data_IF_562384181359
#
_entry.id   IF_562384181359
#
_cell.length_a   1.000
_cell.length_b   1.000
_cell.length_c   1.000
_cell.angle_alpha   90.00
_cell.angle_beta   90.00
_cell.angle_gamma   90.00
#
_symmetry.space_group_name_H-M   'P 1'
#
loop_
_entity.id
_entity.type
_entity.pdbx_description
1 polymer ?
#
# COMPACT_ATOMS: atom_id res chain seq x y z
N UNK A 1 11.68 35.51 68.64
CA UNK A 1 11.25 36.79 68.43
C UNK A 1 12.43 37.18 67.46
N UNK A 2 11.86 37.93 66.43
CA UNK A 2 12.83 38.63 65.53
C UNK A 2 14.37 39.42 65.47
N UNK A 3 14.75 38.69 64.41
CA UNK A 3 15.32 40.46 63.69
C UNK A 3 17.29 40.06 63.50
N UNK A 4 17.22 39.56 62.43
CA UNK A 4 18.96 39.88 61.61
C UNK A 4 18.66 40.41 60.39
N UNK A 5 18.95 41.78 60.39
CA UNK A 5 19.41 42.62 59.10
C UNK A 5 20.47 42.66 59.38
N UNK A 6 20.83 42.92 57.63
CA UNK A 6 21.82 43.61 56.76
C UNK A 6 23.26 43.66 57.50
N UNK A 7 23.94 43.00 56.56
CA UNK A 7 25.38 43.64 55.88
C UNK A 7 25.53 43.67 54.15
N UNK A 8 25.76 44.38 53.98
CA UNK A 8 26.03 44.74 52.31
C UNK A 8 27.37 44.10 51.98
N UNK A 9 27.76 43.51 50.66
CA UNK A 9 28.77 43.27 50.22
C UNK A 9 28.32 43.38 48.31
N UNK A 10 29.03 44.33 47.62
CA UNK A 10 28.99 45.05 46.47
C UNK A 10 30.05 43.43 45.90
N UNK A 11 29.35 43.13 44.60
CA UNK A 11 30.32 42.10 43.72
C UNK A 11 30.09 42.31 42.68
N UNK A 12 30.59 43.34 42.12
CA UNK A 12 30.48 43.58 40.14
C UNK A 12 31.31 42.49 39.70
N UNK A 13 30.14 41.90 38.94
CA UNK A 13 30.92 40.87 38.18
C UNK A 13 30.43 41.60 36.52
N UNK A 14 31.56 41.75 35.69
CA UNK A 14 31.93 41.63 34.39
C UNK A 14 31.79 40.68 33.57
N UNK A 15 30.40 40.64 33.16
CA UNK A 15 30.35 39.48 31.99
C UNK A 15 31.31 39.95 30.57
N UNK A 16 32.18 38.66 30.45
CA UNK A 16 33.14 39.04 29.00
C UNK A 16 32.14 37.92 28.18
N UNK A 17 31.63 38.25 27.18
CA UNK A 17 31.30 37.90 26.30
C UNK A 17 32.01 36.88 25.34
N UNK A 18 32.18 35.70 25.14
CA UNK A 18 33.64 34.74 24.25
C UNK A 18 32.75 35.30 22.70
N UNK A 19 33.53 35.94 21.54
CA UNK A 19 33.01 35.60 20.25
C UNK A 19 32.74 34.62 19.79
N UNK A 20 31.43 34.73 18.93
CA UNK A 20 31.06 33.71 17.96
C UNK A 20 32.05 33.18 16.73
N UNK A 21 31.79 32.06 17.08
CA UNK A 21 32.54 30.85 15.74
C UNK A 21 31.84 31.44 14.65
N UNK A 22 33.24 31.90 13.74
CA UNK A 22 32.79 32.10 12.01
C UNK A 22 33.01 30.91 11.46
N UNK A 23 31.51 30.45 10.86
CA UNK A 23 31.59 29.28 9.82
C UNK A 23 32.56 29.62 8.81
N UNK A 24 33.34 28.19 8.46
CA UNK A 24 33.83 28.05 7.62
C UNK A 24 33.41 26.66 7.13
N UNK A 25 33.21 26.84 6.09
CA UNK A 25 32.94 25.53 5.19
C UNK A 25 34.03 24.30 4.57
N UNK A 26 33.71 23.42 4.67
CA UNK A 26 34.82 22.46 5.14
C UNK A 26 35.50 22.25 3.90
N UNK A 27 36.52 22.45 3.85
CA UNK A 27 38.00 21.68 2.81
C UNK A 27 37.60 20.60 2.45
N UNK A 28 37.91 20.28 0.98
CA UNK A 28 37.54 18.62 0.61
C UNK A 28 38.83 17.75 1.40
N UNK A 29 38.38 17.24 1.78
CA UNK A 29 39.52 16.05 2.40
C UNK A 29 39.37 14.51 0.98
N UNK A 30 40.28 14.20 0.35
CA UNK A 30 40.67 13.37 -0.42
C UNK A 30 40.93 12.14 0.61
N UNK A 31 39.63 11.41 1.11
CA UNK A 31 39.84 10.06 1.72
C UNK A 31 40.29 8.76 0.81
N UNK A 32 40.74 7.24 1.28
CA UNK A 32 40.94 6.37 0.17
C UNK A 32 40.04 5.24 0.31
N UNK A 33 39.62 4.60 -0.88
CA UNK A 33 39.06 3.70 -1.04
C UNK A 33 38.50 2.83 -0.61
N UNK A 34 37.50 2.14 0.55
CA UNK A 34 37.01 1.19 0.39
C UNK A 34 35.24 1.33 -0.29
N UNK A 35 34.53 0.38 -0.94
CA UNK A 35 33.27 0.43 -1.63
C UNK A 35 32.50 1.06 -0.42
N UNK A 36 31.76 2.43 -0.84
CA UNK A 36 30.02 2.32 -0.01
C UNK A 36 29.72 2.17 -1.25
N UNK A 37 28.21 1.86 -0.96
CA UNK A 37 27.41 1.92 -1.36
C UNK A 37 26.91 3.28 -2.32
N UNK A 38 27.00 3.48 -3.52
CA UNK A 38 26.64 4.86 -4.37
C UNK A 38 25.78 5.68 -3.76
N UNK A 39 25.45 6.09 -3.60
CA UNK A 39 24.64 7.53 -3.89
C UNK A 39 24.65 8.28 -5.14
N UNK A 40 24.15 8.62 -5.99
CA UNK A 40 23.97 8.85 -7.43
C UNK A 40 24.34 10.74 -6.76
N UNK A 41 25.14 11.16 -7.18
CA UNK A 41 25.14 12.70 -7.66
C UNK A 41 25.08 12.58 -8.87
N UNK A 42 24.76 14.10 -9.41
CA UNK A 42 24.01 14.39 -11.03
C UNK A 42 25.38 14.53 -11.74
N UNK A 43 26.04 13.61 -12.56
CA UNK A 43 27.71 13.81 -13.23
C UNK A 43 27.25 14.68 -14.03
N UNK A 44 25.89 15.94 -14.66
CA UNK A 44 26.30 17.32 -14.86
C UNK A 44 26.96 18.41 -14.07
N UNK A 45 28.22 18.23 -14.05
CA UNK A 45 28.29 19.99 -13.20
C UNK A 45 29.74 20.03 -13.68
N UNK A 46 29.32 21.67 -14.62
CA UNK A 46 30.55 22.52 -15.36
C UNK A 46 31.12 23.42 -14.27
N UNK A 47 31.94 23.54 -14.22
CA UNK A 47 32.92 24.12 -13.29
C UNK A 47 32.49 26.09 -12.96
N UNK A 48 31.49 26.13 -12.62
CA UNK A 48 30.89 27.30 -11.74
C UNK A 48 30.56 27.31 -10.52
N UNK A 49 31.57 28.31 -9.67
CA UNK A 49 31.13 28.07 -8.50
C UNK A 49 29.53 28.67 -7.74
N UNK A 50 28.47 29.34 -8.27
CA UNK A 50 27.51 29.76 -8.33
C UNK A 50 26.58 28.22 -7.71
N UNK A 51 26.05 28.67 -6.05
CA UNK A 51 25.19 27.60 -5.33
C UNK A 51 24.31 26.75 -6.37
N UNK A 52 24.34 26.07 -6.22
CA UNK A 52 23.21 24.93 -7.36
C UNK A 52 21.39 25.02 -6.22
N UNK A 53 20.86 25.80 -7.70
CA UNK A 53 19.22 26.46 -7.44
C UNK A 53 18.28 25.27 -7.79
N UNK A 54 17.87 24.30 -6.81
CA UNK A 54 17.06 23.05 -7.60
C UNK A 54 15.79 23.95 -8.45
N UNK A 55 15.03 25.12 -8.14
CA UNK A 55 14.33 26.05 -8.27
C UNK A 55 14.45 26.63 -9.94
N UNK A 56 15.13 26.83 -9.98
CA UNK A 56 15.93 27.60 -11.32
C UNK A 56 15.97 26.27 -12.14
N UNK A 57 16.71 25.40 -12.06
CA UNK A 57 17.23 24.03 -12.66
C UNK A 57 15.85 23.19 -13.11
N UNK A 58 14.60 22.94 -12.42
CA UNK A 58 13.30 22.11 -12.45
C UNK A 58 12.37 23.15 -12.08
N UNK A 59 11.99 24.02 -12.97
CA UNK A 59 11.04 25.16 -12.80
C UNK A 59 9.53 24.15 -12.70
N UNK A 60 9.49 23.39 -13.80
CA UNK A 60 8.02 22.61 -14.00
C UNK A 60 7.99 22.25 -12.84
N UNK A 61 8.64 21.48 -12.12
CA UNK A 61 8.59 20.85 -11.04
C UNK A 61 8.13 21.33 -9.79
N UNK A 62 9.01 22.14 -9.32
CA UNK A 62 8.26 22.81 -7.78
C UNK A 62 8.03 24.54 -8.11
N UNK A 63 7.49 25.06 -9.18
CA UNK A 63 6.26 25.35 -9.41
C UNK A 63 5.16 25.16 -9.82
N UNK A 64 5.21 23.51 -10.16
CA UNK A 64 4.02 23.17 -9.66
C UNK A 64 2.47 23.17 -8.81
N UNK A 65 1.93 23.86 -9.01
CA UNK A 65 0.75 24.24 -8.12
C UNK A 65 0.66 22.92 -7.03
N UNK A 66 0.14 21.39 -7.73
CA UNK A 66 -0.02 20.01 -6.88
C UNK A 66 1.59 19.98 -6.63
N UNK A 67 2.37 19.93 -6.68
CA UNK A 67 3.75 19.33 -6.19
C UNK A 67 4.32 20.56 -5.18
N UNK A 68 3.39 21.24 -5.07
CA UNK A 68 3.93 22.59 -4.16
C UNK A 68 3.30 22.31 -2.99
N UNK A 69 1.84 22.11 -3.57
CA UNK A 69 0.22 21.19 -2.11
C UNK A 69 1.21 20.48 -1.92
N UNK A 70 1.31 19.07 -2.27
CA UNK A 70 2.06 17.83 -1.57
C UNK A 70 3.64 17.93 -0.57
N UNK A 71 4.10 18.90 -1.31
CA UNK A 71 5.24 19.48 -0.67
C UNK A 71 4.99 19.79 0.89
N UNK A 72 4.05 20.42 0.96
CA UNK A 72 3.76 20.87 2.28
C UNK A 72 3.93 19.49 3.59
N UNK A 73 3.34 18.30 3.16
CA UNK A 73 3.17 17.31 3.72
C UNK A 73 4.72 16.66 4.10
N UNK A 74 4.91 16.08 5.27
CA UNK A 74 6.21 15.54 6.01
C UNK A 74 6.54 13.80 5.21
N UNK A 75 6.51 13.88 3.77
CA UNK A 75 6.43 12.39 2.90
C UNK A 75 7.25 12.09 2.20
N UNK A 76 8.25 13.37 2.16
CA UNK A 76 9.13 13.18 0.51
C UNK A 76 10.45 13.07 1.58
N UNK A 77 10.96 12.49 0.94
CA UNK A 77 12.94 11.74 1.01
C UNK A 77 13.29 11.65 -0.35
N UNK A 78 14.30 11.08 -0.44
CA UNK A 78 15.52 10.67 -1.90
C UNK A 78 15.10 9.29 -1.90
N UNK A 79 15.83 8.62 -2.61
CA UNK A 79 15.85 6.94 -3.33
C UNK A 79 17.28 6.14 -3.72
N UNK A 80 17.26 5.38 -3.32
CA UNK A 80 18.70 5.36 -3.75
C UNK A 80 18.60 4.36 -4.61
N UNK A 81 20.00 3.98 -5.73
CA UNK A 81 19.80 3.36 -6.81
C UNK A 81 18.36 2.02 -7.20
N UNK A 82 18.26 1.30 -6.21
CA UNK A 82 17.24 0.39 -6.23
C UNK A 82 15.79 1.03 -6.13
N UNK A 83 15.56 2.51 -6.15
CA UNK A 83 14.26 3.21 -5.84
C UNK A 83 14.06 2.75 -4.25
N UNK A 84 14.88 2.96 -3.28
CA UNK A 84 14.45 2.40 -1.91
C UNK A 84 13.95 4.07 -1.52
N UNK A 85 13.35 3.96 -0.79
CA UNK A 85 13.33 5.43 0.27
C UNK A 85 14.38 5.68 0.77
N UNK A 86 14.94 6.47 1.10
CA UNK A 86 16.16 6.55 2.45
C UNK A 86 15.29 7.59 3.65
N UNK A 87 15.71 6.82 5.09
CA UNK A 87 15.51 7.85 6.09
C UNK A 87 16.66 9.10 6.27
N UNK A 88 16.27 10.41 5.29
CA UNK A 88 16.95 11.34 4.99
C UNK A 88 17.56 12.27 6.29
N UNK A 89 16.86 12.36 7.39
CA UNK A 89 16.58 13.00 8.59
C UNK A 89 18.05 12.23 9.51
N UNK A 90 17.73 11.00 9.59
CA UNK A 90 19.20 10.40 10.06
C UNK A 90 20.57 10.22 9.08
N UNK A 91 20.26 10.08 7.86
CA UNK A 91 21.70 9.85 7.20
C UNK A 91 22.03 11.61 7.04
N UNK A 92 21.41 12.58 7.33
CA UNK A 92 21.91 13.75 7.70
C UNK A 92 22.53 14.19 9.09
N UNK A 93 21.98 13.96 9.92
CA UNK A 93 22.32 13.64 11.29
C UNK A 93 23.73 12.81 11.38
N UNK A 94 23.85 11.87 11.06
CA UNK A 94 25.44 11.24 10.96
C UNK A 94 26.02 11.49 9.90
N UNK A 95 26.06 12.24 9.12
CA UNK A 95 26.97 12.76 8.01
C UNK A 95 27.44 14.06 8.97
N UNK A 96 27.15 14.57 9.60
CA UNK A 96 27.80 15.91 10.81
C UNK A 96 28.48 15.12 11.85
N UNK A 97 28.48 13.92 12.30
CA UNK A 97 29.60 13.14 12.76
C UNK A 97 30.36 12.09 12.14
N UNK A 98 30.37 11.82 10.91
CA UNK A 98 31.10 11.06 10.37
C UNK A 98 30.43 10.73 8.69
N UNK A 99 30.62 9.31 9.19
CA UNK A 99 30.26 9.10 7.24
C UNK A 99 28.49 8.84 7.83
N UNK A 100 28.09 8.96 6.57
CA UNK A 100 26.20 9.05 6.53
C UNK A 100 26.36 7.58 6.57
N UNK A 101 24.63 7.49 7.68
CA UNK A 101 23.95 5.92 7.93
C UNK A 101 22.92 6.10 7.27
N UNK A 102 22.83 5.05 6.17
CA UNK A 102 21.62 4.41 5.59
C UNK A 102 20.91 3.53 5.83
N UNK A 103 19.68 4.03 5.91
CA UNK A 103 18.34 3.28 6.64
C UNK A 103 17.48 3.42 5.74
N UNK A 104 16.48 2.70 5.72
CA UNK A 104 14.98 2.92 4.49
C UNK A 104 13.93 3.37 5.32
N UNK A 105 13.44 4.71 5.16
CA UNK A 105 12.26 5.61 5.44
C UNK A 105 11.47 4.89 5.89
N UNK A 106 10.48 5.28 6.58
CA UNK A 106 8.85 4.46 7.27
C UNK A 106 7.84 5.72 7.06
N UNK A 107 7.04 5.42 7.13
CA UNK A 107 5.60 6.64 6.96
C UNK A 107 5.40 6.52 8.26
N UNK A 108 5.48 5.85 8.93
CA UNK A 108 4.93 5.57 10.29
C UNK A 108 5.88 6.59 11.43
N UNK A 109 7.20 6.77 11.09
CA UNK A 109 7.88 7.64 11.36
C UNK A 109 8.71 9.15 10.60
N UNK A 110 7.40 9.33 10.22
CA UNK A 110 7.26 10.54 8.83
C UNK A 110 8.41 12.13 9.71
N UNK A 111 7.98 12.33 10.96
CA UNK A 111 8.36 13.14 11.92
C UNK A 111 10.00 12.82 11.99
N UNK A 112 10.40 12.02 11.76
CA UNK A 112 11.88 11.40 12.47
C UNK A 112 12.71 11.27 11.07
N UNK A 113 12.34 10.78 10.42
CA UNK A 113 12.73 10.60 9.17
C UNK A 113 12.37 10.81 7.43
N UNK A 114 11.63 11.70 7.42
CA UNK A 114 11.12 12.50 6.35
C UNK A 114 10.75 14.17 6.20
N UNK A 115 10.64 14.98 5.29
CA UNK A 115 10.83 16.17 5.08
C UNK A 115 10.00 16.80 4.65
N UNK A 116 9.68 17.46 4.88
CA UNK A 116 8.42 18.56 3.63
C UNK A 116 9.62 18.59 2.65
N UNK A 117 9.63 18.91 1.14
CA UNK A 117 9.84 19.49 0.17
C UNK A 117 10.74 20.31 0.16
N UNK A 118 10.32 21.31 0.98
CA UNK A 118 11.22 22.62 1.12
C UNK A 118 12.17 22.52 2.09
N UNK A 119 11.80 21.91 2.74
CA UNK A 119 13.00 21.20 3.71
C UNK A 119 14.28 20.28 2.82
N UNK A 120 13.70 19.50 2.15
CA UNK A 120 14.38 18.56 1.26
C UNK A 120 15.18 19.24 0.45
N UNK A 121 14.80 20.53 -0.30
CA UNK A 121 15.73 20.80 -1.41
C UNK A 121 16.47 22.01 -0.67
N UNK A 122 16.28 22.62 0.53
CA UNK A 122 17.39 23.48 1.36
C UNK A 122 18.69 22.62 1.86
N UNK A 123 18.60 21.23 2.48
CA UNK A 123 19.47 20.59 2.82
C UNK A 123 20.08 19.45 1.98
N UNK A 124 19.76 19.06 0.62
CA UNK A 124 20.23 17.95 -0.45
C UNK A 124 19.45 18.67 -1.76
N UNK A 125 20.36 20.86 -1.77
CA UNK A 125 19.59 20.77 -3.32
C UNK A 125 20.18 19.78 -4.30
N UNK A 126 21.69 19.37 -4.53
CA UNK A 126 21.58 18.30 -5.39
C UNK A 126 21.13 17.05 -5.55
N UNK A 127 20.12 16.84 -4.76
CA UNK A 127 19.93 15.15 -4.92
C UNK A 127 19.30 15.20 -5.92
N UNK A 128 19.60 13.74 -6.50
CA UNK A 128 19.57 13.08 -7.68
C UNK A 128 17.66 13.23 -8.41
N UNK A 129 17.08 12.24 -7.03
CA UNK A 129 15.68 11.76 -7.28
C UNK A 129 15.21 12.84 -5.96
N UNK A 130 13.50 13.14 -6.09
CA UNK A 130 12.91 12.94 -4.73
C UNK A 130 12.08 11.63 -4.97
N UNK A 131 11.57 11.12 -3.73
CA UNK A 131 10.62 10.51 -3.44
C UNK A 131 9.99 11.24 -2.49
N UNK A 132 8.41 10.38 -2.54
CA UNK A 132 7.48 10.82 -2.11
C UNK A 132 6.48 10.12 -1.62
N UNK A 133 5.68 9.37 -0.27
CA UNK A 133 4.95 8.80 -0.38
C UNK A 133 3.71 9.04 -0.57
N UNK A 134 3.05 8.31 -1.05
CA UNK A 134 1.71 9.01 -2.25
C UNK A 134 0.41 8.45 -1.08
N UNK A 135 -0.62 8.54 -0.74
CA UNK A 135 -1.57 8.41 -0.02
C UNK A 135 -2.69 8.83 -1.16
N UNK A 136 -3.37 8.95 -1.95
CA UNK A 136 -4.43 8.80 -3.17
C UNK A 136 -5.67 10.01 -2.37
N UNK A 137 -6.22 9.23 -1.14
CA UNK A 137 -7.77 9.56 -0.69
C UNK A 137 -6.95 11.23 -0.02
N UNK A 138 -6.09 10.95 0.58
CA UNK A 138 -4.86 12.65 1.74
C UNK A 138 -4.76 13.22 0.36
N UNK A 139 -3.85 12.60 -0.68
CA UNK A 139 -3.40 13.62 -1.26
C UNK A 139 -4.12 14.02 -2.68
N UNK A 140 -5.50 13.36 -2.56
CA UNK A 140 -6.10 13.79 -4.01
C UNK A 140 -5.45 13.73 -5.28
N UNK A 141 -4.84 12.75 -5.80
CA UNK A 141 -4.56 12.26 -6.69
C UNK A 141 -3.61 10.98 -6.98
N UNK A 142 -3.77 10.58 -8.10
CA UNK A 142 -3.05 9.19 -8.77
C UNK A 142 -1.82 9.17 -9.48
N UNK A 143 -0.90 8.16 -9.03
CA UNK A 143 -0.01 8.26 -10.15
C UNK A 143 -0.24 7.48 -11.36
N UNK A 144 -0.48 7.11 -12.49
CA UNK A 144 -0.49 6.49 -13.74
C UNK A 144 1.03 6.37 -14.25
N UNK A 145 1.86 4.68 -14.20
CA UNK A 145 2.98 4.47 -13.95
C UNK A 145 3.27 4.00 -15.23
N UNK A 146 3.72 4.16 -16.50
CA UNK A 146 3.79 3.67 -17.51
C UNK A 146 5.44 2.93 -17.80
N UNK A 147 5.61 1.81 -17.67
CA UNK A 147 6.43 0.79 -17.80
C UNK A 147 7.46 0.92 -18.89
N UNK A 148 8.27 0.98 -18.96
CA UNK A 148 9.87 0.78 -19.77
C UNK A 148 9.64 -0.69 -20.94
N UNK A 149 8.84 -1.28 -20.50
CA UNK A 149 8.50 -1.89 -21.22
C UNK A 149 6.63 -2.41 -21.72
N UNK A 150 6.47 -0.77 -21.59
CA UNK A 150 4.82 -0.83 -22.41
C UNK A 150 5.23 -0.44 -23.82
N UNK A 151 4.50 -1.04 -24.84
CA UNK A 151 4.32 -1.22 -26.53
C UNK A 151 4.81 0.50 -26.58
N UNK A 152 4.89 0.83 -27.46
CA UNK A 152 5.09 2.28 -27.95
C UNK A 152 3.59 2.58 -28.31
N UNK A 153 3.51 2.05 -28.82
CA UNK A 153 2.03 2.31 -29.45
C UNK A 153 1.01 2.65 -28.22
N UNK A 154 0.89 1.68 -27.07
CA UNK A 154 0.22 1.67 -25.92
C UNK A 154 0.66 3.05 -25.41
N UNK A 155 1.91 2.98 -25.40
CA UNK A 155 2.17 4.44 -24.05
C UNK A 155 1.50 5.39 -25.13
N UNK A 156 2.17 5.72 -26.09
CA UNK A 156 1.75 6.99 -26.98
C UNK A 156 -0.10 6.85 -26.85
N UNK A 157 -0.73 6.32 -26.84
CA UNK A 157 -1.80 6.07 -26.70
C UNK A 157 -2.57 6.56 -25.37
N UNK A 158 -1.66 6.06 -23.55
CA UNK A 158 -1.51 6.59 -22.74
C UNK A 158 -1.58 7.87 -22.19
N UNK A 159 -0.34 8.17 -23.52
CA UNK A 159 0.22 9.69 -23.15
C UNK A 159 -0.46 10.67 -23.54
N UNK A 160 -1.29 10.58 -24.49
CA UNK A 160 -2.64 11.61 -24.77
C UNK A 160 -3.77 11.97 -23.55
N UNK A 161 -3.87 11.27 -21.94
CA UNK A 161 -4.63 11.33 -21.37
C UNK A 161 -3.37 13.05 -20.53
N UNK A 162 -2.17 13.05 -21.06
CA UNK A 162 -1.68 14.24 -20.20
C UNK A 162 -2.12 15.89 -20.16
N UNK A 163 -2.99 16.01 -20.76
CA UNK A 163 -3.83 17.42 -20.89
C UNK A 163 -4.41 17.25 -19.53
N UNK A 164 -5.07 15.92 -19.18
CA UNK A 164 -5.71 15.91 -17.66
C UNK A 164 -4.87 15.87 -16.86
N UNK A 165 -3.70 15.84 -16.77
CA UNK A 165 -3.30 15.05 -15.87
C UNK A 165 -2.50 16.49 -15.13
N UNK A 166 -1.94 16.80 -13.53
CA UNK A 166 -1.58 17.62 -12.81
C UNK A 166 -0.40 17.92 -13.31
N UNK A 167 0.51 17.16 -13.32
CA UNK A 167 2.14 17.24 -13.48
C UNK A 167 2.67 15.75 -14.72
N UNK A 168 3.38 15.96 -15.29
CA UNK A 168 4.15 14.51 -15.84
C UNK A 168 5.28 14.75 -15.72
N UNK A 169 6.67 13.38 -15.87
CA UNK A 169 7.61 13.44 -15.78
C UNK A 169 8.25 12.12 -17.03
N UNK A 170 9.55 11.87 -16.99
CA UNK A 170 10.30 10.65 -17.51
C UNK A 170 10.13 10.03 -16.00
N UNK A 171 9.95 8.51 -16.02
CA UNK A 171 10.49 7.66 -14.63
C UNK A 171 11.70 7.60 -14.52
N UNK A 172 12.37 6.98 -13.84
CA UNK A 172 13.89 6.85 -13.12
C UNK A 172 14.58 5.75 -14.47
N UNK A 173 13.46 5.37 -14.83
CA UNK A 173 14.35 4.27 -16.10
C UNK A 173 14.65 4.74 -17.26
N UNK A 174 14.31 6.18 -17.50
CA UNK A 174 14.09 7.16 -18.58
C UNK A 174 14.04 6.56 -19.88
N UNK A 175 13.01 5.34 -19.47
CA UNK A 175 12.15 4.86 -20.89
C UNK A 175 10.72 5.05 -20.32
N UNK A 176 9.98 4.82 -19.57
CA UNK A 176 8.69 5.04 -18.62
C UNK A 176 8.79 6.52 -18.34
N UNK A 177 7.29 6.50 -17.99
CA UNK A 177 6.44 7.92 -17.64
C UNK A 177 5.57 8.47 -16.51
N UNK A 178 5.68 8.86 -16.07
CA UNK A 178 4.88 9.10 -14.41
C UNK A 178 3.85 10.03 -15.41
N UNK A 179 2.80 10.21 -15.04
CA UNK A 179 1.32 11.03 -14.67
C UNK A 179 0.69 11.31 -13.32
N UNK A 180 0.86 12.33 -12.62
CA UNK A 180 -0.19 12.57 -11.84
C UNK A 180 -1.41 13.18 -12.40
N UNK A 181 -2.51 11.93 -12.33
CA UNK A 181 -3.57 12.23 -12.73
C UNK A 181 -4.44 12.75 -11.58
N UNK A 182 -5.41 13.33 -11.44
CA UNK A 182 -6.85 13.63 -10.66
C UNK A 182 -7.48 12.13 -10.43
N UNK A 183 -7.92 12.56 -9.04
CA UNK A 183 -8.66 11.14 -8.78
C UNK A 183 -10.21 11.55 -9.63
N UNK A 184 -10.57 9.98 -10.50
CA UNK A 184 -11.44 9.63 -11.29
C UNK A 184 -12.70 9.49 -10.69
N UNK A 185 -13.49 10.24 -11.49
CA UNK A 185 -14.89 10.28 -11.00
C UNK A 185 -15.87 9.19 -10.59
N UNK A 186 -15.34 7.95 -10.88
CA UNK A 186 -15.56 6.68 -10.98
C UNK A 186 -14.48 5.91 -9.59
N UNK A 187 -13.63 6.37 -9.06
CA UNK A 187 -12.78 6.43 -8.26
C UNK A 187 -13.79 5.83 -7.01
N UNK A 188 -14.53 6.13 -6.16
CA UNK A 188 -15.44 5.23 -5.35
C UNK A 188 -16.25 4.14 -5.46
N UNK A 189 -16.72 3.81 -7.05
CA UNK A 189 -17.43 2.41 -8.04
C UNK A 189 -16.03 1.37 -7.34
N UNK A 190 -14.95 1.69 -7.08
CA UNK A 190 -14.06 0.61 -6.98
C UNK A 190 -13.44 0.50 -5.56
N UNK A 191 -13.91 -0.24 -4.92
CA UNK A 191 -13.23 0.56 -2.88
C UNK A 191 -12.40 -0.56 -2.74
N UNK A 192 -12.32 -1.81 -3.62
CA UNK A 192 -11.25 -2.76 -3.51
C UNK A 192 -9.65 -2.52 -3.82
N UNK A 193 -9.62 -0.99 -5.07
CA UNK A 193 -8.84 -0.17 -5.52
C UNK A 193 -7.72 0.58 -3.97
N UNK A 194 -8.53 1.02 -3.16
CA UNK A 194 -8.11 2.06 -1.55
C UNK A 194 -7.23 0.98 -1.35
N UNK A 195 -7.14 -0.33 -1.11
CA UNK A 195 -6.28 -0.84 -0.14
C UNK A 195 -5.37 -1.78 -0.90
N UNK A 196 -5.48 -1.18 -2.28
CA UNK A 196 -4.18 -1.38 -2.65
C UNK A 196 -2.93 -0.44 -2.98
N UNK A 197 -1.57 -0.93 -3.05
CA UNK A 197 -0.51 0.11 -3.06
C UNK A 197 -0.56 0.79 -4.46
N UNK A 198 -1.02 -0.13 -5.34
CA UNK A 198 -0.94 -0.22 -6.72
C UNK A 198 -1.91 -1.21 -7.40
N UNK A 199 -2.22 -1.17 -8.68
CA UNK A 199 -3.17 -2.11 -9.64
C UNK A 199 -2.46 -1.74 -10.82
N UNK A 200 -1.98 -3.00 -11.49
CA UNK A 200 -1.03 -3.15 -12.72
C UNK A 200 -2.14 -4.20 -13.56
N UNK A 201 -1.47 -3.19 -14.69
CA UNK A 201 -2.37 -3.89 -16.55
C UNK A 201 -1.71 -5.52 -16.06
N UNK A 202 -2.79 -6.59 -16.41
CA UNK A 202 -2.28 -8.08 -16.33
C UNK A 202 -0.73 -7.97 -17.14
N UNK A 203 -0.73 -7.48 -18.63
CA UNK A 203 0.59 -7.79 -18.82
C UNK A 203 1.80 -6.63 -18.37
N UNK A 204 1.96 -6.14 -17.59
CA UNK A 204 2.91 -5.14 -16.67
C UNK A 204 3.06 -3.99 -17.33
N UNK A 205 2.32 -3.55 -18.42
CA UNK A 205 2.66 -2.60 -19.19
C UNK A 205 2.88 -1.45 -18.65
N UNK A 206 1.60 -0.97 -17.89
CA UNK A 206 1.28 0.00 -16.75
C UNK A 206 0.50 0.05 -15.52
N UNK A 207 0.89 0.54 -14.43
CA UNK A 207 0.43 0.64 -12.98
C UNK A 207 -0.29 2.02 -12.88
N UNK A 208 -1.40 2.27 -11.78
CA UNK A 208 -2.22 2.92 -11.21
C UNK A 208 -1.60 2.82 -9.57
N UNK A 209 -1.01 3.91 -9.66
CA UNK A 209 -0.24 3.81 -7.68
C UNK A 209 -1.45 4.83 -7.13
N UNK A 210 -1.43 3.71 -5.68
CA UNK A 210 -2.60 4.79 -4.93
C UNK A 210 -2.07 4.87 -3.75
N UNK A 211 -1.51 4.39 -2.68
CA UNK A 211 -0.98 4.61 -1.58
C UNK A 211 0.79 3.62 -1.42
N UNK A 212 1.29 4.49 -2.20
CA UNK A 212 2.85 3.76 -2.11
C UNK A 212 4.03 4.43 -2.49
N UNK A 213 4.95 4.56 -1.98
CA UNK A 213 6.37 5.08 -2.63
C UNK A 213 6.63 5.65 -4.04
N UNK A 214 6.80 6.65 -4.42
CA UNK A 214 6.79 7.47 -5.76
C UNK A 214 8.37 8.20 -6.11
N UNK A 215 8.49 7.50 -6.79
CA UNK A 215 9.94 9.00 -7.68
C UNK A 215 9.71 9.71 -8.46
N UNK A 216 10.52 10.89 -8.37
CA UNK A 216 9.82 11.92 -9.14
C UNK A 216 11.56 12.20 -9.36
N UNK A 217 11.86 12.15 -10.98
CA UNK A 217 12.76 12.67 -11.51
C UNK A 217 12.95 14.14 -11.59
N UNK A 218 11.44 14.87 -11.53
CA UNK A 218 12.03 16.05 -12.26
C UNK A 218 11.94 16.37 -13.66
N UNK A 219 12.57 15.34 -14.54
CA UNK A 219 12.40 15.64 -15.93
C UNK A 219 11.11 15.22 -16.64
N UNK A 220 10.81 16.72 -17.25
CA UNK A 220 9.38 16.85 -17.58
C UNK A 220 9.35 15.97 -19.41
N UNK A 221 8.56 15.22 -19.44
CA UNK A 221 8.29 14.34 -20.73
C UNK A 221 9.03 15.30 -21.97
N UNK A 222 9.65 15.34 -23.06
CA UNK A 222 9.86 15.87 -24.07
C UNK A 222 8.66 16.05 -24.64
N UNK A 223 8.75 17.03 -25.07
CA UNK A 223 7.36 17.85 -25.99
C UNK A 223 7.38 17.41 -27.22
N UNK A 224 8.57 16.77 -28.15
CA UNK A 224 8.47 15.81 -29.22
C UNK A 224 7.35 14.61 -28.90
N UNK A 225 7.55 13.80 -27.72
CA UNK A 225 7.24 12.78 -27.24
C UNK A 225 5.46 12.76 -26.80
N UNK A 226 5.34 14.10 -26.37
CA UNK A 226 3.55 14.28 -26.34
C UNK A 226 3.10 14.67 -28.04
N UNK A 227 3.58 15.31 -28.54
CA UNK A 227 2.75 15.43 -29.79
C UNK A 227 3.23 14.19 -31.11
N UNK A 228 4.15 13.54 -30.58
CA UNK A 228 3.88 12.20 -31.53
C UNK A 228 2.29 11.47 -30.97
N UNK A 229 2.29 11.56 -29.93
CA UNK A 229 0.70 10.69 -28.94
C UNK A 229 -0.27 11.31 -29.57
N UNK A 230 -0.56 12.70 -29.76
CA UNK A 230 -2.00 13.40 -30.47
C UNK A 230 -2.35 12.68 -32.19
N UNK A 231 -1.27 11.80 -32.27
CA UNK A 231 -1.74 11.62 -33.60
C UNK A 231 -2.36 10.21 -33.55
N UNK A 232 -2.47 9.35 -32.29
CA UNK A 232 -2.59 7.93 -31.74
C UNK A 232 -4.70 8.14 -31.64
N UNK A 233 -5.08 7.11 -32.42
CA UNK A 233 -6.61 6.79 -32.41
C UNK A 233 -6.83 6.54 -31.02
N UNK A 234 -7.29 7.51 -30.66
CA UNK A 234 -8.30 7.18 -28.83
C UNK A 234 -9.91 6.80 -28.71
N UNK A 235 -10.73 6.69 -29.94
CA UNK A 235 -11.75 6.30 -30.03
C UNK A 235 -12.05 5.09 -29.85
N UNK A 236 -11.75 4.18 -29.96
CA UNK A 236 -11.49 2.64 -29.65
C UNK A 236 -10.57 1.87 -29.50
N UNK A 237 -10.41 1.73 -28.30
CA UNK A 237 -8.63 1.04 -27.75
C UNK A 237 -8.81 0.02 -27.45
N UNK A 238 -8.17 -0.55 -28.05
CA UNK A 238 -8.15 -2.54 -27.97
C UNK A 238 -8.15 -3.18 -26.88
N UNK A 239 -7.19 -3.09 -26.08
CA UNK A 239 -6.80 -3.44 -25.00
C UNK A 239 -7.92 -2.99 -23.62
N UNK A 240 -8.68 -1.99 -23.88
CA UNK A 240 -9.63 -1.37 -23.07
C UNK A 240 -10.87 -1.80 -23.65
N UNK A 241 -11.03 -2.74 -23.67
CA UNK A 241 -12.23 -3.89 -24.68
C UNK A 241 -13.35 -2.92 -25.83
N UNK A 242 -12.37 -2.09 -26.57
CA UNK A 242 -13.33 -1.50 -27.24
C UNK A 242 -13.51 0.17 -27.07
N UNK A 243 -13.32 0.70 -25.74
CA UNK A 243 -13.42 2.04 -25.23
C UNK A 243 -12.95 2.95 -25.37
N UNK A 244 -13.07 4.34 -25.31
CA UNK A 244 -12.96 5.31 -25.46
C UNK A 244 -12.19 5.56 -24.57
N UNK A 245 -10.54 5.97 -25.00
CA UNK A 245 -9.52 6.27 -24.10
C UNK A 245 -9.92 7.93 -22.99
N UNK A 246 -10.56 7.55 -21.92
CA UNK A 246 -10.68 8.47 -20.96
C UNK A 246 -9.82 7.85 -19.54
N UNK A 247 -9.61 8.56 -18.63
CA UNK A 247 -8.65 8.45 -17.24
C UNK A 247 -9.96 7.55 -16.87
N UNK A 248 -11.17 7.72 -16.56
CA UNK A 248 -12.15 7.15 -15.57
C UNK A 248 -11.87 5.31 -16.37
N UNK A 249 -11.85 5.49 -17.49
CA UNK A 249 -11.79 3.93 -18.22
C UNK A 249 -11.08 2.93 -17.88
N UNK A 250 -10.08 4.10 -17.92
CA UNK A 250 -8.13 3.30 -18.20
C UNK A 250 -8.65 2.71 -16.21
N UNK A 251 -8.98 3.73 -15.50
CA UNK A 251 -9.04 3.12 -14.08
C UNK A 251 -9.66 2.25 -13.98
N UNK A 252 -11.50 2.34 -14.50
CA UNK A 252 -12.11 1.35 -14.32
C UNK A 252 -11.37 -0.41 -14.84
N UNK A 253 -10.98 -0.64 -16.47
CA UNK A 253 -10.22 -1.49 -16.65
C UNK A 253 -8.98 -1.96 -15.53
N UNK A 254 -8.29 -1.89 -14.81
CA UNK A 254 -7.63 -2.08 -14.15
C UNK A 254 -8.07 -2.33 -12.69
N UNK A 255 -9.24 -1.90 -11.89
CA UNK A 255 -9.57 -1.86 -11.01
C UNK A 255 -11.19 -3.09 -11.38
N UNK A 256 -11.59 -3.34 -12.42
CA UNK A 256 -11.84 -4.88 -12.47
C UNK A 256 -11.27 -6.06 -12.73
N UNK A 257 -9.94 -5.72 -12.96
CA UNK A 257 -9.02 -6.74 -12.62
C UNK A 257 -8.16 -7.28 -11.44
N UNK A 258 -8.54 -6.16 -10.01
CA UNK A 258 -7.91 -6.54 -9.05
C UNK A 258 -9.15 -6.96 -8.41
N UNK A 259 -9.37 -8.33 -8.79
CA UNK A 259 -10.06 -9.71 -7.59
C UNK A 259 -9.94 -9.17 -6.71
N UNK A 260 -11.02 -8.85 -5.96
CA UNK A 260 -10.68 -8.93 -4.27
C UNK A 260 -10.04 -9.44 -3.75
N UNK A 261 -8.93 -9.05 -3.10
CA UNK A 261 -8.16 -9.90 -1.78
C UNK A 261 -9.35 -10.44 -1.10
N UNK A 262 -9.12 -11.41 -0.82
CA UNK A 262 -10.08 -12.52 0.37
C UNK A 262 -10.08 -11.21 1.56
N UNK A 263 -11.10 -10.07 1.25
CA UNK A 263 -11.79 -9.82 2.36
C UNK A 263 -13.05 -10.50 2.33
N UNK A 264 -13.21 -10.91 3.44
CA UNK A 264 -14.56 -10.99 3.84
C UNK A 264 -15.17 -9.54 3.85
N UNK A 265 -16.02 -9.20 3.67
CA UNK A 265 -16.79 -7.86 3.31
C UNK A 265 -17.06 -6.86 4.43
N UNK A 266 -15.42 -6.75 5.51
CA UNK A 266 -15.70 -6.30 6.68
C UNK A 266 -14.49 -5.58 7.44
N UNK A 267 -13.63 -5.20 6.62
CA UNK A 267 -12.74 -4.44 6.56
C UNK A 267 -11.06 -4.38 7.70
N UNK A 268 -11.87 -6.13 8.41
CA UNK A 268 -10.83 -6.34 9.26
C UNK A 268 -9.83 -7.47 9.15
N UNK A 269 -8.69 -7.43 9.37
CA UNK A 269 -7.86 -8.69 9.06
C UNK A 269 -7.43 -9.35 10.04
N UNK A 270 -7.99 -10.64 9.94
CA UNK A 270 -7.59 -11.83 10.94
C UNK A 270 -6.28 -12.43 10.66
N UNK A 271 -5.60 -13.11 11.45
CA UNK A 271 -4.58 -13.88 11.40
C UNK A 271 -4.76 -15.10 12.72
N UNK A 272 -4.33 -16.46 12.07
CA UNK A 272 -4.86 -17.62 12.83
C UNK A 272 -3.96 -17.19 14.18
N UNK A 273 -3.12 -16.32 15.17
CA UNK A 273 -2.80 -16.09 16.10
C UNK A 273 -3.90 -15.09 16.65
N UNK A 274 -4.71 -14.38 15.98
CA UNK A 274 -5.75 -13.53 16.53
C UNK A 274 -6.88 -14.05 17.37
N UNK A 275 -7.13 -15.70 16.93
CA UNK A 275 -7.92 -16.39 17.62
C UNK A 275 -7.74 -16.96 19.17
N UNK A 276 -6.39 -17.64 19.08
CA UNK A 276 -5.79 -17.73 20.27
C UNK A 276 -4.26 -17.31 20.32
N UNK A 277 -4.08 -15.84 20.57
CA UNK A 277 -2.69 -15.95 21.45
C UNK A 277 -1.40 -16.79 22.15
N UNK A 278 -1.10 -17.39 21.33
CA UNK A 278 0.22 -18.39 22.13
C UNK A 278 0.92 -17.85 23.46
N UNK A 279 0.61 -16.67 23.85
CA UNK A 279 1.34 -15.65 24.88
C UNK A 279 0.07 -15.12 25.91
N UNK A 280 -0.83 -15.75 25.64
CA UNK A 280 -2.26 -15.24 26.62
C UNK A 280 -1.98 -15.94 28.01
N UNK A 281 -2.05 -15.16 28.91
CA UNK A 281 -1.87 -15.43 30.41
C UNK A 281 -3.39 -15.75 30.98
N UNK A 282 -2.80 -16.82 32.01
CA UNK A 282 -4.08 -17.26 32.97
C UNK A 282 -4.92 -16.16 33.60
N UNK A 283 -4.27 -15.22 33.93
CA UNK A 283 -5.35 -14.21 34.22
C UNK A 283 -5.85 -13.22 33.36
N UNK A 284 -5.10 -12.94 32.01
CA UNK A 284 -5.81 -12.75 31.00
C UNK A 284 -6.55 -13.24 30.69
N UNK A 285 -6.48 -15.03 30.43
CA UNK A 285 -8.02 -15.71 30.36
C UNK A 285 -9.36 -15.63 31.27
N UNK A 286 -8.88 -15.76 32.42
CA UNK A 286 -9.95 -15.76 33.28
C UNK A 286 -10.86 -14.27 33.53
N UNK A 287 -9.98 -13.17 33.04
CA UNK A 287 -11.04 -11.91 32.92
C UNK A 287 -11.56 -11.90 31.28
N UNK A 288 -11.60 -12.53 30.20
CA UNK A 288 -12.04 -12.71 29.02
C UNK A 288 -13.04 -13.55 29.34
N UNK A 289 -12.48 -14.39 29.80
CA UNK A 289 -14.09 -15.39 30.78
C UNK A 289 -15.03 -14.27 31.27
N UNK A 290 -14.76 -13.93 32.23
CA UNK A 290 -15.77 -13.28 33.02
C UNK A 290 -16.40 -12.04 32.22
N UNK A 291 -15.71 -11.66 30.86
CA UNK A 291 -16.56 -10.76 30.42
C UNK A 291 -17.36 -11.65 28.90
N UNK A 292 -17.28 -12.43 29.23
CA UNK A 292 -17.76 -13.61 27.85
C UNK A 292 -19.61 -14.13 28.86
N UNK A 293 -19.26 -14.52 30.01
CA UNK A 293 -20.15 -14.82 30.37
C UNK A 293 -20.81 -13.56 31.13
N UNK A 294 -20.55 -12.44 31.83
CA UNK A 294 -21.36 -11.53 31.84
C UNK A 294 -22.03 -11.00 30.52
N UNK A 295 -21.19 -11.08 29.52
CA UNK A 295 -22.57 -10.99 27.59
C UNK A 295 -23.38 -12.21 27.77
N UNK A 296 -23.25 -13.09 27.65
CA UNK A 296 -24.32 -14.14 27.73
C UNK A 296 -25.05 -14.15 28.45
N UNK A 297 -24.90 -13.78 30.05
CA UNK A 297 -26.51 -13.44 30.70
C UNK A 297 -27.21 -11.98 30.23
N UNK A 298 -26.22 -11.35 29.85
CA UNK A 298 -27.22 -9.93 29.50
C UNK A 298 -27.86 -10.22 28.52
N UNK A 299 -27.52 -11.10 27.46
CA UNK A 299 -28.25 -11.58 26.10
C UNK A 299 -29.14 -12.45 26.28
N UNK A 300 -28.87 -13.39 27.43
CA UNK A 300 -30.20 -14.39 27.67
C UNK A 300 -31.44 -13.92 28.09
N UNK A 301 -30.95 -12.36 29.33
CA UNK A 301 -31.94 -11.17 30.18
C UNK A 301 -32.77 -10.36 29.10
N UNK A 302 -31.85 -10.37 27.98
CA UNK A 302 -32.21 -9.47 26.64
C UNK A 302 -33.15 -9.74 25.66
N UNK A 303 -32.32 -10.67 25.09
CA UNK A 303 -32.66 -11.07 23.72
C UNK A 303 -33.89 -12.19 23.53
N UNK A 304 -35.12 -11.08 23.25
CA UNK A 304 -36.65 -12.11 22.86
C UNK A 304 -36.54 -12.66 21.76
N UNK A 305 -36.49 -12.47 20.81
CA UNK A 305 -36.61 -12.98 19.70
C UNK A 305 -36.63 -14.12 18.93
N UNK A 306 -37.30 -14.75 18.42
CA UNK A 306 -36.83 -16.14 17.86
C UNK A 306 -36.72 -16.15 16.28
N UNK A 307 -36.54 -17.41 15.65
CA UNK A 307 -36.40 -17.67 14.34
C UNK A 307 -37.65 -17.19 13.87
N UNK A 308 -38.77 -17.47 14.37
CA UNK A 308 -39.98 -17.32 13.67
C UNK A 308 -40.03 -15.46 13.02
N UNK A 309 -39.55 -15.08 13.98
CA UNK A 309 -39.28 -13.47 14.00
C UNK A 309 -38.54 -12.91 12.50
N UNK A 310 -38.13 -13.57 12.20
CA UNK A 310 -37.11 -13.63 10.91
C UNK A 310 -37.68 -14.55 9.87
N UNK A 311 -39.15 -15.00 9.42
CA UNK A 311 -39.75 -15.86 8.38
C UNK A 311 -39.25 -17.07 7.98
N UNK A 312 -38.57 -17.32 9.23
CA UNK A 312 -37.56 -19.02 9.41
C UNK A 312 -36.11 -18.53 8.58
N UNK A 313 -35.79 -17.34 8.00
CA UNK A 313 -34.38 -17.00 7.93
C UNK A 313 -33.41 -17.19 9.20
N UNK A 314 -33.25 -18.71 9.27
CA UNK A 314 -31.42 -18.75 10.02
C UNK A 314 -30.26 -17.91 9.99
N UNK A 315 -29.97 -17.61 8.74
CA UNK A 315 -28.89 -16.51 8.64
C UNK A 315 -29.24 -15.18 9.33
N UNK A 316 -30.26 -14.44 8.58
CA UNK A 316 -30.99 -13.31 9.37
C UNK A 316 -31.35 -13.09 11.20
N UNK A 317 -31.29 -14.23 11.52
CA UNK A 317 -31.55 -14.55 12.83
C UNK A 317 -30.42 -14.88 13.15
N UNK A 318 -29.34 -15.23 12.55
CA UNK A 318 -28.00 -15.40 13.89
C UNK A 318 -27.12 -13.93 13.76
N UNK A 319 -27.79 -13.19 12.64
CA UNK A 319 -26.83 -11.86 12.31
C UNK A 319 -27.16 -10.57 13.58
N UNK A 320 -28.85 -10.64 13.66
CA UNK A 320 -29.72 -10.12 14.46
C UNK A 320 -28.66 -10.46 16.29
N UNK A 321 -29.10 -11.75 16.43
CA UNK A 321 -27.93 -12.32 17.47
C UNK A 321 -26.77 -11.70 17.75
N UNK A 322 -26.17 -11.28 16.81
CA UNK A 322 -24.80 -11.27 16.77
C UNK A 322 -24.65 -9.70 16.97
N UNK A 323 -25.45 -8.62 16.12
CA UNK A 323 -26.05 -7.74 16.65
C UNK A 323 -25.99 -6.84 17.98
N UNK A 324 -27.06 -7.99 18.79
CA UNK A 324 -27.13 -8.06 20.02
C UNK A 324 -25.80 -8.31 20.73
N UNK A 325 -25.37 -8.91 20.99
CA UNK A 325 -24.02 -9.34 21.48
C UNK A 325 -22.80 -8.25 21.28
N UNK A 326 -22.45 -7.84 19.93
CA UNK A 326 -22.01 -6.67 19.80
C UNK A 326 -22.24 -5.49 20.75
N UNK A 327 -23.42 -5.00 21.23
CA UNK A 327 -24.25 -3.67 21.69
C UNK A 327 -23.91 -4.21 23.06
N UNK A 328 -23.87 -5.66 23.76
CA UNK A 328 -23.63 -6.06 25.36
C UNK A 328 -22.42 -6.44 25.44
N UNK A 329 -21.38 -6.53 24.58
CA UNK A 329 -19.87 -7.01 24.81
C UNK A 329 -19.32 -5.48 24.79
N UNK A 330 -19.37 -4.26 23.86
CA UNK A 330 -18.41 -3.30 24.29
C UNK A 330 -18.74 -2.79 25.56
N UNK A 331 -20.15 -2.46 26.02
CA UNK A 331 -20.13 -1.50 26.76
C UNK A 331 -19.64 -2.50 28.22
N UNK A 332 -19.73 -3.71 28.40
CA UNK A 332 -18.99 -5.05 29.39
C UNK A 332 -17.68 -4.79 29.75
N UNK A 333 -17.04 -4.70 28.11
CA UNK A 333 -15.41 -4.72 28.57
C UNK A 333 -14.76 -3.47 28.71
N UNK A 334 -16.18 -2.03 28.50
CA UNK A 334 -15.44 -0.68 29.34
C UNK A 334 -15.62 -0.58 30.79
N UNK A 335 -16.52 -1.30 31.16
CA UNK A 335 -16.98 -1.49 32.68
C UNK A 335 -16.51 -2.68 33.57
N UNK A 336 -15.40 -3.39 32.97
CA UNK A 336 -14.81 -3.86 33.54
C UNK A 336 -13.92 -3.48 34.24
N UNK A 337 -13.19 -3.16 35.19
CA UNK A 337 -12.04 -2.52 36.00
C UNK A 337 -11.08 -2.88 35.57
N UNK A 338 -10.73 -4.10 35.09
CA UNK A 338 -9.75 -4.61 35.07
C UNK A 338 -9.27 -5.19 33.40
N UNK A 339 -10.15 -4.80 32.81
CA UNK A 339 -9.95 -5.03 31.16
C UNK A 339 -8.98 -3.76 30.88
N UNK A 340 -8.26 -2.84 31.37
CA UNK A 340 -7.57 -1.59 31.17
C UNK A 340 -6.14 -2.59 31.62
N UNK A 341 -5.62 -3.46 31.02
CA UNK A 341 -3.80 -3.48 31.92
C UNK A 341 -3.70 -2.41 31.08
N UNK A 342 -2.62 -1.81 31.31
CA UNK A 342 -2.38 -0.05 30.56
C UNK A 342 -1.19 -0.65 29.74
N UNK A 343 -0.74 -1.72 29.70
CA UNK A 343 0.02 -2.19 28.71
C UNK A 343 -0.32 -3.02 27.47
N UNK A 344 -1.18 -3.19 27.15
CA UNK A 344 -1.64 -3.53 25.83
C UNK A 344 -2.73 -2.37 25.82
N UNK A 345 -3.30 -1.88 24.11
CA UNK A 345 -4.45 -1.57 24.10
C UNK A 345 -5.23 -2.78 23.42
N UNK A 346 -6.44 -2.48 23.44
CA UNK A 346 -7.68 -3.12 23.00
C UNK A 346 -7.37 -2.92 21.33
N UNK A 347 -7.35 -4.02 20.77
CA UNK A 347 -7.54 -4.15 19.10
C UNK A 347 -8.71 -4.50 19.11
N UNK A 348 -9.02 -4.64 17.45
CA UNK A 348 -10.14 -5.28 16.97
C UNK A 348 -9.86 -6.68 17.13
N UNK A 349 -8.88 -7.69 16.95
CA UNK A 349 -8.61 -8.67 16.97
C UNK A 349 -9.39 -9.20 18.11
N UNK A 350 -8.92 -8.40 19.55
CA UNK A 350 -9.25 -9.07 20.51
C UNK A 350 -11.08 -8.71 20.94
N UNK A 351 -11.28 -7.89 20.20
CA UNK A 351 -12.74 -7.81 20.21
C UNK A 351 -13.40 -9.02 19.24
N UNK A 352 -13.20 -9.36 18.13
CA UNK A 352 -13.48 -10.26 17.05
C UNK A 352 -13.60 -11.64 17.87
N UNK A 353 -12.51 -11.86 18.36
CA UNK A 353 -12.66 -12.70 19.62
C UNK A 353 -13.39 -14.00 20.60
N UNK A 354 -13.87 -12.22 21.33
CA UNK A 354 -14.54 -12.15 22.35
C UNK A 354 -16.15 -12.65 21.88
N UNK A 355 -16.50 -11.96 20.95
CA UNK A 355 -17.79 -11.97 20.05
C UNK A 355 -17.92 -12.96 19.38
N UNK A 356 -16.94 -13.43 19.16
CA UNK A 356 -16.84 -15.07 18.45
C UNK A 356 -17.21 -16.04 19.79
N UNK A 357 -16.47 -15.83 20.67
CA UNK A 357 -16.45 -16.89 22.01
C UNK A 357 -17.95 -16.84 22.54
N UNK A 358 -18.68 -15.32 22.50
CA UNK A 358 -19.68 -15.22 22.90
C UNK A 358 -21.08 -16.28 21.93
N UNK A 359 -20.76 -15.62 20.88
CA UNK A 359 -21.36 -15.70 19.76
C UNK A 359 -21.78 -18.04 19.83
N UNK A 360 -20.71 -18.47 20.16
CA UNK A 360 -20.43 -19.67 19.79
C UNK A 360 -21.18 -20.84 21.34
N UNK A 361 -21.08 -19.74 22.24
CA UNK A 361 -22.22 -20.27 23.36
C UNK A 361 -23.47 -20.48 23.52
N UNK A 362 -23.89 -18.78 22.79
CA UNK A 362 -25.27 -18.21 22.58
C UNK A 362 -26.42 -18.74 21.38
N UNK A 363 -25.21 -19.20 20.08
CA UNK A 363 -25.97 -19.42 19.21
C UNK A 363 -26.43 -21.00 18.95
N UNK A 364 -27.78 -21.31 18.61
CA UNK A 364 -27.84 -22.80 18.32
C UNK A 364 -26.92 -23.05 17.40
N UNK A 365 -26.39 -24.37 17.45
CA UNK A 365 -25.38 -25.19 16.70
C UNK A 365 -26.46 -25.41 15.51
N UNK A 366 -26.04 -25.68 14.15
CA UNK A 366 -26.41 -25.94 12.98
C UNK A 366 -25.35 -26.14 12.39
N UNK A 367 -25.82 -27.34 10.93
CA UNK A 367 -24.57 -27.78 10.18
C UNK A 367 -23.89 -26.36 9.16
N UNK A 368 -24.77 -25.68 8.99
CA UNK A 368 -23.39 -24.33 8.38
C UNK A 368 -22.60 -23.88 8.95
N UNK A 369 -22.19 -24.13 10.39
CA UNK A 369 -21.40 -23.33 11.40
C UNK A 369 -20.02 -24.02 11.21
N UNK A 370 -20.27 -25.58 10.87
CA UNK A 370 -19.46 -26.37 10.64
C UNK A 370 -18.58 -25.68 9.22
N UNK A 371 -19.27 -24.96 8.53
CA UNK A 371 -18.68 -24.34 6.99
C UNK A 371 -17.46 -23.24 7.33
N UNK A 372 -17.20 -23.28 6.15
CA UNK A 372 -16.08 -22.45 6.63
C UNK A 372 -16.41 -20.90 5.11
N UNK A 373 -15.85 -19.98 5.35
CA UNK A 373 -16.75 -18.67 4.47
C UNK A 373 -15.16 -17.52 4.58
N UNK A 374 -14.36 -17.51 3.49
CA UNK A 374 -12.90 -16.51 3.07
C UNK A 374 -12.11 -17.14 4.17
N UNK A 375 -11.59 -18.21 4.51
CA UNK A 375 -10.94 -19.15 4.98
C UNK A 375 -10.94 -19.33 6.39
N UNK A 376 -12.33 -18.59 6.93
CA UNK A 376 -12.35 -18.22 8.69
C UNK A 376 -14.09 -19.58 8.98
N UNK A 377 -14.32 -20.21 10.06
CA UNK A 377 -15.34 -20.69 10.18
C UNK A 377 -16.43 -19.82 10.00
N UNK A 378 -17.57 -20.13 9.47
CA UNK A 378 -19.31 -18.98 9.07
C UNK A 378 -19.26 -18.64 10.45
N UNK A 379 -19.24 -19.16 11.61
CA UNK A 379 -19.99 -18.21 12.71
C UNK A 379 -19.07 -16.86 12.61
N UNK A 380 -17.53 -17.19 13.34
CA UNK A 380 -16.64 -16.04 12.61
C UNK A 380 -16.58 -15.04 11.79
N UNK A 381 -17.38 -15.64 10.45
CA UNK A 381 -17.36 -14.56 9.44
C UNK A 381 -18.42 -13.79 9.44
N UNK A 382 -19.54 -14.08 10.37
CA UNK A 382 -20.63 -13.66 10.78
C UNK A 382 -20.45 -12.15 11.60
N UNK A 383 -19.68 -12.91 12.82
CA UNK A 383 -19.03 -11.38 13.70
C UNK A 383 -18.31 -10.79 12.84
N UNK A 384 -17.41 -10.82 12.12
CA UNK A 384 -16.57 -9.98 11.85
C UNK A 384 -17.91 -9.04 10.79
N UNK A 385 -18.75 -9.58 9.93
CA UNK A 385 -19.35 -8.91 8.75
C UNK A 385 -20.29 -7.94 10.16
N UNK A 386 -20.74 -8.13 11.32
CA UNK A 386 -21.30 -7.90 11.80
C UNK A 386 -21.03 -6.52 12.37
N UNK A 387 -19.67 -6.42 12.85
CA UNK A 387 -18.69 -5.70 13.39
C UNK A 387 -18.48 -4.46 12.37
N UNK A 388 -18.00 -5.29 11.50
CA UNK A 388 -17.91 -3.75 10.40
C UNK A 388 -18.61 -3.32 10.28
N UNK A 389 -20.32 -3.69 9.87
CA UNK A 389 -21.40 -2.80 9.70
C UNK A 389 -21.67 -2.03 10.37
N UNK A 390 -21.16 -2.07 11.94
CA UNK A 390 -21.66 -1.01 13.02
C UNK A 390 -20.32 -0.37 13.13
N UNK A 391 -19.26 -0.55 12.62
CA UNK A 391 -18.17 0.41 12.32
C UNK A 391 -18.68 1.18 11.38
N UNK A 392 -19.14 1.06 10.15
CA UNK A 392 -19.44 1.41 9.13
C UNK A 392 -20.87 1.10 8.58
N UNK A 393 -21.76 1.68 9.07
CA UNK A 393 -22.95 1.65 8.56
C UNK A 393 -23.25 1.75 7.27
N UNK A 394 -22.95 2.90 6.63
CA UNK A 394 -22.99 3.06 5.54
C UNK A 394 -22.64 2.47 4.21
N UNK A 395 -21.98 1.11 4.73
CA UNK A 395 -21.44 -0.23 3.95
C UNK A 395 -23.19 -1.45 3.59
N UNK A 396 -23.98 -0.96 3.99
CA UNK A 396 -24.98 -1.93 4.41
C UNK A 396 -25.73 -1.50 2.94
N UNK A 397 -25.60 -2.44 1.87
CA UNK A 397 -26.95 -2.78 0.67
C UNK A 397 -26.55 -3.80 0.03
N UNK A 398 -26.91 -4.82 1.79
CA UNK A 398 -27.28 -6.41 1.19
C UNK A 398 -28.64 -6.73 1.16
N UNK A 399 -28.88 -6.27 -0.23
CA UNK A 399 -30.31 -7.07 -0.66
C UNK A 399 -30.37 -8.34 -1.05
N UNK A 400 -30.68 -9.02 0.56
CA UNK A 400 -30.73 -10.68 -0.10
C UNK A 400 -32.06 -10.77 -1.19
N UNK A 401 -31.27 -11.36 -2.45
CA UNK A 401 -32.23 -12.01 -3.37
C UNK A 401 -32.66 -13.67 -2.59
N UNK A 402 -33.96 -13.59 -2.78
CA UNK A 402 -34.34 -14.66 -2.01
C UNK A 402 -33.61 -16.25 -3.09
N UNK A 403 -33.33 -17.16 -2.38
CA UNK A 403 -33.05 -18.81 -3.30
C UNK A 403 -34.36 -18.74 -4.45
N UNK A 404 -34.20 -18.77 -5.35
CA UNK A 404 -34.98 -19.43 -6.48
C UNK A 404 -35.45 -21.21 -6.09
N UNK A 405 -35.96 -21.67 -5.65
CA UNK A 405 -36.23 -23.13 -5.47
C UNK A 405 -36.04 -23.18 -6.89
N UNK A 406 -35.50 -24.56 -7.43
CA UNK A 406 -35.09 -25.60 -8.43
C UNK A 406 -36.07 -26.42 -7.78
N UNK A 407 -37.37 -26.42 -8.39
CA UNK A 407 -37.99 -27.86 -8.85
C UNK A 407 -37.73 -28.36 -10.00
N UNK A 408 -37.36 -29.71 -9.79
CA UNK A 408 -37.65 -30.75 -10.62
C UNK A 408 -37.89 -31.79 -10.34
N UNK A 409 -39.05 -32.74 -10.38
CA UNK A 409 -39.43 -33.92 -10.13
C UNK A 409 -39.03 -34.98 -10.56
N UNK A 410 -39.42 -36.31 -10.24
CA UNK A 410 -39.56 -37.49 -10.36
C UNK A 410 -37.86 -38.39 -9.92
N UNK A 411 -37.80 -39.83 -9.51
CA UNK A 411 -38.66 -40.36 -8.51
C UNK A 411 -38.28 -41.67 -8.17
N UNK A 412 -38.37 -42.08 -6.72
CA UNK A 412 -38.50 -43.62 -5.81
C UNK A 412 -37.64 -44.55 -6.20
N UNK A 413 -36.71 -44.63 -5.03
CA UNK A 413 -36.66 -45.85 -4.21
C UNK A 413 -36.46 -47.25 -4.73
N UNK A 414 -36.48 -48.36 -4.00
CA UNK A 414 -34.70 -48.45 -3.05
C UNK A 414 -34.11 -49.86 -2.93
N UNK A 415 -32.87 -50.44 -2.72
CA UNK A 415 -32.40 -51.22 -2.04
C UNK A 415 -32.17 -52.63 -2.68
N UNK A 416 -30.47 -53.12 -2.58
CA UNK A 416 -30.02 -54.02 -2.59
C UNK A 416 -28.82 -54.50 -2.54
N UNK A 417 -27.67 -55.09 -1.70
CA UNK A 417 -26.79 -55.80 -1.03
C UNK A 417 -26.20 -56.57 -2.25
N UNK A 418 -24.57 -56.77 -2.09
CA UNK A 418 -23.80 -57.82 -2.11
C UNK A 418 -22.91 -58.23 -3.36
N UNK A 419 -21.75 -58.17 -3.15
CA UNK A 419 -20.71 -58.89 -3.87
C UNK A 419 -19.49 -59.11 -4.46
N UNK A 420 -18.37 -59.00 -3.95
CA UNK A 420 -17.09 -59.12 -4.79
C UNK A 420 -16.87 -60.06 -5.63
N UNK A 421 -16.07 -59.58 -6.60
CA UNK A 421 -14.98 -60.47 -7.85
C UNK A 421 -14.51 -59.57 -8.20
N UNK A 422 -12.92 -59.69 -8.14
CA UNK A 422 -11.88 -59.58 -9.33
C UNK A 422 -11.62 -61.09 -10.01
N UNK A 423 -11.13 -60.77 -11.39
CA UNK A 423 -9.83 -60.98 -11.70
C UNK A 423 -9.26 -60.57 -12.76
N UNK A 424 -8.39 -60.04 -12.76
CA UNK A 424 -7.36 -60.22 -14.11
C UNK A 424 -7.41 -61.35 -15.33
N UNK A 425 -5.92 -61.31 -16.02
CA UNK A 425 -4.90 -60.42 -16.27
C UNK A 425 -5.00 -60.13 -17.90
N UNK A 426 -3.77 -59.26 -18.52
CA UNK A 426 -3.58 -59.02 -20.01
C UNK A 426 -3.31 -60.16 -20.82
N UNK A 427 -3.14 -59.95 -22.52
CA UNK A 427 -1.79 -59.66 -22.47
C UNK A 427 -1.43 -58.49 -24.03
N UNK A 428 -0.26 -58.30 -24.12
CA UNK A 428 0.82 -57.46 -24.94
C UNK A 428 0.70 -57.58 -26.25
N UNK A 429 1.23 -56.43 -26.86
CA UNK A 429 1.98 -56.19 -28.17
C UNK A 429 2.07 -54.87 -28.81
N UNK A 430 2.97 -54.21 -29.05
CA UNK A 430 4.20 -53.88 -29.62
C UNK A 430 4.03 -53.61 -31.07
N UNK A 431 4.24 -52.21 -31.46
CA UNK A 431 5.59 -51.96 -32.45
C UNK A 431 5.73 -50.37 -32.67
N UNK A 432 6.90 -50.27 -32.48
CA UNK A 432 7.43 -48.93 -32.96
C UNK A 432 7.36 -48.37 -34.59
N UNK A 433 8.39 -47.29 -35.12
CA UNK A 433 9.33 -46.50 -34.98
C UNK A 433 9.35 -45.19 -35.45
N UNK A 434 10.38 -44.29 -35.05
CA UNK A 434 11.02 -43.42 -35.34
C UNK A 434 10.87 -42.23 -35.93
N UNK A 435 11.13 -40.89 -35.35
CA UNK A 435 12.47 -40.34 -36.11
C UNK A 435 13.34 -39.26 -34.72
N UNK A 436 14.59 -39.35 -35.02
CA UNK A 436 15.02 -38.34 -34.09
C UNK A 436 15.65 -37.32 -34.76
N UNK A 437 15.83 -36.00 -35.00
CA UNK A 437 16.72 -34.78 -34.77
C UNK A 437 17.01 -33.79 -34.19
N UNK A 438 17.74 -33.55 -33.58
CA UNK A 438 19.46 -33.50 -33.31
C UNK A 438 19.30 -31.69 -32.84
N UNK A 439 20.08 -31.63 -31.83
CA UNK A 439 20.72 -30.38 -31.32
C UNK A 439 22.02 -29.96 -31.79
N UNK A 440 22.23 -28.68 -31.88
CA UNK A 440 23.84 -28.86 -31.52
C UNK A 440 24.23 -28.05 -30.16
N UNK A 441 25.33 -28.41 -29.13
CA UNK A 441 25.91 -27.67 -28.67
C UNK A 441 26.82 -27.36 -28.91
N UNK A 442 27.91 -26.31 -27.87
CA UNK A 442 29.31 -25.86 -27.88
C UNK A 442 29.38 -24.61 -28.56
N UNK A 443 30.41 -23.84 -28.13
CA UNK A 443 30.65 -23.75 -26.23
C UNK A 443 31.34 -22.32 -26.56
N UNK A 444 31.72 -21.93 -25.20
CA UNK A 444 33.20 -21.23 -24.96
C UNK A 444 32.47 -19.58 -24.22
N UNK A 445 33.08 -19.52 -22.89
CA UNK A 445 33.54 -18.26 -22.13
C UNK A 445 33.97 -16.97 -22.90
N UNK A 446 33.19 -15.93 -22.81
CA UNK A 446 34.24 -14.63 -22.75
C UNK A 446 33.82 -13.50 -22.13
N UNK A 447 34.40 -13.20 -21.00
CA UNK A 447 34.97 -11.78 -20.22
C UNK A 447 34.72 -10.78 -21.05
N UNK A 448 33.36 -9.86 -21.02
CA UNK A 448 33.63 -8.70 -21.69
C UNK A 448 32.72 -7.32 -21.02
N UNK A 449 33.90 -6.86 -20.54
CA UNK A 449 34.00 -5.26 -20.00
C UNK A 449 32.34 -4.11 -20.18
N UNK A 450 31.59 -3.77 -19.79
CA UNK A 450 30.71 -2.89 -19.73
C UNK A 450 31.41 -1.17 -20.19
N UNK A 451 31.20 -1.41 -21.67
CA UNK A 451 31.76 -0.23 -22.01
C UNK A 451 30.91 1.02 -22.51
N UNK A 452 31.08 1.95 -22.12
CA UNK A 452 30.09 3.46 -21.84
C UNK A 452 29.70 3.63 -23.26
N UNK A 453 28.66 3.99 -23.55
CA UNK A 453 28.63 4.76 -24.71
C UNK A 453 28.32 6.04 -24.32
N UNK A 454 29.16 7.11 -25.04
CA UNK A 454 29.29 8.50 -25.38
C UNK A 454 28.03 8.94 -26.48
N UNK A 455 27.54 9.16 -26.49
CA UNK A 455 26.92 10.34 -27.65
C UNK A 455 27.64 11.07 -28.34
N UNK A 456 27.67 11.23 -29.61
CA UNK A 456 28.88 12.51 -30.44
C UNK A 456 28.21 13.59 -29.70
N UNK A 457 29.32 14.26 -29.91
CA UNK A 457 29.31 15.80 -29.71
C UNK A 457 28.32 16.73 -30.96
N UNK A 458 27.39 17.09 -30.47
CA UNK A 458 26.55 18.09 -31.35
C UNK A 458 27.34 19.38 -31.96
N UNK A 459 27.97 19.18 -33.58
CA UNK A 459 28.55 20.50 -33.81
C UNK A 459 28.21 21.75 -33.66
N UNK A 460 28.95 22.73 -33.75
CA UNK A 460 28.14 24.28 -33.05
C UNK A 460 27.74 24.62 -34.60
N UNK A 461 26.50 25.00 -34.33
CA UNK A 461 25.51 25.90 -35.16
C UNK A 461 26.21 27.27 -35.92
N UNK A 462 26.49 27.38 -36.90
CA UNK A 462 27.46 28.65 -37.83
C UNK A 462 26.23 29.11 -37.74
N UNK A 463 26.92 30.86 -36.74
CA UNK A 463 26.36 31.73 -37.25
C UNK A 463 26.01 32.67 -38.92
N UNK A 464 25.28 32.87 -39.00
CA UNK A 464 25.04 33.57 -40.49
C UNK A 464 24.37 34.92 -39.81
N UNK A 465 25.19 35.91 -39.18
CA UNK A 465 25.26 37.36 -39.66
C UNK A 465 26.58 37.98 -39.41
#
# INVERSE_FOLDING_TARGET
MQGLGSFFTRVEARSVCPPRPTFRPPLFVNLPTTKPRSLMVNPFHTLDNSPFDPVAQFPAFYHNPLINHLGRRRAWTISDINKRPINVQQMLTTATYGSPVIHGARIEDAATSLLTLDELRTQIPTAANNAFYLDAVQDGCLILDIEKTCPPEVAATLLTLSPTAFYTEVSMSGRGYHLVMPIPENFAAFPAVHNKPSIKHPKRWFEILTSQWITFTRQPIPEHVLHHSESANTSAVPWLNDQPLTWENVFADLAKTVAPNLKTGAGLTITPNALMPPDLSDAERIRDDEVIDSTCRLFAEHYSKTLADFYDDASRFEFSQIGVIINLLLPTMRMHPTTISLDKPINSDHIIRLLFAVATRVITHRSKHDEERSGVPYLMYQVISCLDMREHPDNGDYRVVPSRHNRDQHSNNPSAHVVHQQPQPQPSAADSPHHYRALPQENTVSEHSFKIYNPPATPPLGGEN
#
